data_IF_307015652351
#
_entry.id   IF_307015652351
#
_cell.length_a   1.000
_cell.length_b   1.000
_cell.length_c   1.000
_cell.angle_alpha   90.00
_cell.angle_beta   90.00
_cell.angle_gamma   90.00
#
_symmetry.space_group_name_H-M   'P 1'
#
loop_
_entity.id
_entity.type
_entity.pdbx_description
1 polymer ?
#
# COMPACT_ATOMS: atom_id res chain seq x y z
N UNK A 1 -64.85 -15.40 -20.97
CA UNK A 1 -64.26 -13.99 -19.83
C UNK A 1 -62.67 -13.44 -20.52
N UNK A 2 -63.25 -12.57 -21.10
CA UNK A 2 -62.66 -11.25 -20.57
C UNK A 2 -60.72 -10.97 -20.08
N UNK A 3 -60.08 -10.42 -21.35
CA UNK A 3 -60.09 -9.45 -21.88
C UNK A 3 -58.62 -8.80 -21.37
N UNK A 4 -58.56 -7.79 -22.64
CA UNK A 4 -57.11 -6.88 -22.14
C UNK A 4 -56.11 -6.95 -22.41
N UNK A 5 -55.02 -7.09 -23.04
CA UNK A 5 -54.37 -5.46 -23.88
C UNK A 5 -53.34 -4.73 -22.81
N UNK A 6 -52.27 -5.30 -23.07
CA UNK A 6 -51.64 -3.97 -23.29
C UNK A 6 -49.98 -4.18 -23.52
N UNK A 7 -49.24 -3.59 -24.33
CA UNK A 7 -47.85 -3.54 -24.94
C UNK A 7 -47.08 -2.68 -23.83
N UNK A 8 -45.75 -2.89 -24.00
CA UNK A 8 -44.77 -1.86 -23.74
C UNK A 8 -43.37 -1.90 -24.30
N UNK A 9 -42.89 -1.75 -25.53
CA UNK A 9 -41.61 -1.06 -26.18
C UNK A 9 -40.33 -1.23 -25.02
N UNK A 10 -39.20 -1.46 -25.76
CA UNK A 10 -37.69 -1.04 -25.37
C UNK A 10 -37.28 -2.05 -24.78
N UNK A 11 -35.79 -2.12 -24.90
CA UNK A 11 -34.72 -1.30 -25.73
C UNK A 11 -33.51 -1.96 -26.34
N UNK A 12 -33.55 -2.42 -27.69
CA UNK A 12 -32.38 -2.65 -28.25
C UNK A 12 -30.78 -1.29 -27.22
N UNK A 13 -30.50 -2.71 -26.32
CA UNK A 13 -29.50 -1.45 -25.91
C UNK A 13 -27.92 -1.13 -26.70
N UNK A 14 -28.49 -0.44 -27.83
CA UNK A 14 -26.90 0.02 -28.38
C UNK A 14 -25.86 -0.15 -27.74
N UNK A 15 -24.73 -0.64 -28.06
CA UNK A 15 -23.73 -0.80 -27.35
C UNK A 15 -23.06 0.45 -28.40
N UNK A 16 -22.69 1.50 -27.83
CA UNK A 16 -21.87 2.77 -28.06
C UNK A 16 -20.14 2.08 -27.84
N UNK A 17 -19.87 2.16 -28.90
CA UNK A 17 -18.46 2.09 -29.27
C UNK A 17 -18.24 3.32 -29.10
N UNK A 18 -17.31 3.93 -27.84
CA UNK A 18 -17.06 5.53 -27.94
C UNK A 18 -15.23 5.59 -28.79
N UNK A 19 -15.36 5.29 -30.00
CA UNK A 19 -13.97 5.47 -30.24
C UNK A 19 -13.86 6.97 -30.17
N UNK A 20 -12.76 7.23 -29.18
CA UNK A 20 -12.20 8.51 -28.95
C UNK A 20 -10.87 8.84 -29.93
N UNK A 21 -11.83 9.69 -31.00
CA UNK A 21 -10.85 10.51 -32.37
C UNK A 21 -10.25 11.25 -31.46
N UNK A 22 -8.59 10.84 -31.54
CA UNK A 22 -7.52 12.30 -31.32
C UNK A 22 -7.76 12.71 -32.64
N UNK A 23 -7.63 13.90 -32.49
CA UNK A 23 -7.90 14.96 -33.40
C UNK A 23 -6.60 15.70 -33.40
N UNK A 24 -5.24 15.28 -34.35
CA UNK A 24 -4.41 15.65 -34.96
C UNK A 24 -4.11 17.04 -35.35
N UNK A 25 -4.70 18.42 -35.09
CA UNK A 25 -4.65 19.32 -35.57
C UNK A 25 -3.60 19.69 -35.96
N UNK A 26 -2.94 19.66 -36.94
CA UNK A 26 -1.47 20.27 -38.10
C UNK A 26 -1.59 21.86 -37.68
N UNK A 27 -0.81 22.34 -36.79
CA UNK A 27 -1.06 23.92 -37.04
C UNK A 27 0.12 23.92 -37.79
N UNK A 28 -0.80 24.78 -39.29
CA UNK A 28 0.62 25.47 -40.09
C UNK A 28 0.91 26.28 -39.72
N UNK A 29 2.41 26.30 -40.07
CA UNK A 29 3.61 27.12 -40.07
C UNK A 29 3.50 28.50 -40.92
N UNK A 30 3.04 29.32 -40.44
CA UNK A 30 3.31 30.64 -41.23
C UNK A 30 4.69 30.87 -40.45
N UNK A 31 5.55 30.97 -42.04
CA UNK A 31 6.89 31.73 -42.11
C UNK A 31 6.63 32.73 -41.55
N UNK A 32 7.27 33.13 -40.20
CA UNK A 32 7.65 34.86 -39.98
C UNK A 32 9.01 34.20 -40.04
N UNK A 33 9.91 35.70 -40.33
CA UNK A 33 10.96 35.69 -40.34
C UNK A 33 11.35 36.35 -39.18
N UNK A 34 11.85 35.40 -38.22
CA UNK A 34 11.88 35.85 -36.83
C UNK A 34 13.42 36.10 -36.47
N UNK A 35 14.03 36.89 -36.39
CA UNK A 35 15.11 37.92 -36.32
C UNK A 35 15.47 36.56 -34.86
N UNK A 36 16.73 35.73 -35.17
CA UNK A 36 17.48 34.83 -34.33
C UNK A 36 18.27 35.41 -33.13
N UNK A 37 17.59 35.98 -32.10
CA UNK A 37 17.68 36.39 -30.72
C UNK A 37 18.38 34.71 -29.99
N UNK A 38 19.51 34.79 -29.82
CA UNK A 38 20.12 33.69 -29.07
C UNK A 38 19.77 33.62 -27.39
N UNK A 39 18.02 33.28 -27.37
CA UNK A 39 17.79 32.96 -26.30
C UNK A 39 18.55 31.40 -26.11
N UNK A 40 19.46 31.63 -25.10
CA UNK A 40 20.12 30.33 -24.05
C UNK A 40 18.52 30.54 -23.42
N UNK A 41 18.12 28.77 -23.37
CA UNK A 41 16.61 28.83 -22.29
C UNK A 41 16.93 28.67 -20.77
N UNK A 42 16.05 29.22 -20.36
CA UNK A 42 16.62 29.61 -18.93
C UNK A 42 16.17 27.98 -18.34
N UNK A 43 17.78 27.62 -17.36
CA UNK A 43 17.32 26.64 -16.65
C UNK A 43 16.65 26.40 -16.12
N UNK A 44 15.17 25.97 -16.51
CA UNK A 44 13.99 24.72 -15.35
C UNK A 44 14.27 24.27 -14.40
N UNK A 45 13.96 24.92 -12.54
CA UNK A 45 14.46 24.52 -12.01
C UNK A 45 14.06 23.26 -11.43
N UNK A 46 15.12 22.22 -11.97
CA UNK A 46 14.57 20.34 -11.35
C UNK A 46 14.06 20.69 -10.11
N UNK A 47 12.42 20.42 -9.60
CA UNK A 47 12.56 19.84 -7.83
C UNK A 47 13.28 18.98 -7.77
N UNK A 48 14.12 19.31 -6.83
CA UNK A 48 15.09 18.49 -6.02
C UNK A 48 13.80 17.95 -4.80
N UNK A 49 13.11 16.07 -5.70
CA UNK A 49 12.43 15.80 -4.54
C UNK A 49 13.41 15.43 -3.23
N UNK A 50 13.14 15.99 -2.17
CA UNK A 50 13.51 16.02 -0.79
C UNK A 50 12.50 14.33 -0.29
N UNK A 51 13.43 13.30 -0.10
CA UNK A 51 13.22 12.22 0.66
C UNK A 51 12.97 12.53 2.28
N UNK A 52 11.31 11.72 2.10
CA UNK A 52 11.82 11.79 3.91
C UNK A 52 12.48 10.65 4.45
N UNK A 53 12.50 11.10 5.75
CA UNK A 53 13.89 9.70 6.50
C UNK A 53 13.55 8.54 6.44
N UNK A 54 14.20 7.58 6.80
CA UNK A 54 13.59 6.16 6.72
C UNK A 54 13.46 5.61 7.95
N UNK A 55 11.83 5.64 8.05
CA UNK A 55 11.58 4.64 9.52
C UNK A 55 12.41 3.62 10.13
N UNK A 56 12.60 4.29 11.55
CA UNK A 56 13.43 3.62 12.54
C UNK A 56 12.42 3.15 13.22
N UNK A 57 12.71 2.00 13.61
CA UNK A 57 11.16 1.04 14.67
C UNK A 57 11.85 1.41 15.80
N UNK A 58 13.46 1.81 16.41
CA UNK A 58 13.28 2.30 17.72
C UNK A 58 12.52 3.18 18.15
N UNK A 59 11.89 4.25 16.52
CA UNK A 59 11.03 5.50 16.91
C UNK A 59 9.79 5.15 17.37
N UNK A 60 8.75 3.68 17.01
CA UNK A 60 7.84 3.49 17.22
C UNK A 60 7.28 3.34 18.13
N UNK A 61 5.96 3.86 18.75
CA UNK A 61 5.04 3.86 19.56
C UNK A 61 5.21 2.40 19.85
N UNK A 62 5.26 2.23 21.19
CA UNK A 62 4.55 0.69 21.75
C UNK A 62 3.67 0.69 22.60
N UNK A 63 2.56 0.12 22.25
CA UNK A 63 1.86 -0.64 23.75
C UNK A 63 1.57 -1.88 24.16
N UNK A 64 0.88 -2.03 25.07
CA UNK A 64 -0.11 -3.65 25.02
C UNK A 64 -0.36 -4.17 24.25
N UNK A 65 0.10 -5.31 23.51
CA UNK A 65 -0.89 -6.12 22.61
C UNK A 65 -2.32 -6.04 23.54
N UNK A 66 -3.33 -6.00 22.14
CA UNK A 66 -4.66 -5.93 22.59
C UNK A 66 -5.00 -7.42 22.29
N UNK A 67 -6.33 -7.69 22.76
CA UNK A 67 -6.67 -9.54 22.98
C UNK A 67 -7.07 -9.67 21.28
N UNK A 68 -7.66 -8.37 20.23
CA UNK A 68 -8.03 -8.82 19.24
C UNK A 68 -6.91 -9.26 18.60
N UNK A 69 -5.98 -8.19 18.63
CA UNK A 69 -4.24 -8.66 17.77
C UNK A 69 -3.67 -10.10 18.14
N UNK A 70 -4.02 -10.58 19.39
CA UNK A 70 -3.42 -11.64 19.89
C UNK A 70 -4.03 -12.96 19.33
N UNK A 71 -5.51 -12.61 19.58
CA UNK A 71 -6.25 -13.72 18.69
C UNK A 71 -6.04 -13.83 17.47
N UNK A 72 -5.90 -13.02 16.79
CA UNK A 72 -5.95 -13.23 14.83
C UNK A 72 -4.01 -13.58 14.88
N UNK A 73 -3.54 -13.22 15.61
CA UNK A 73 -1.84 -13.94 15.20
C UNK A 73 -1.87 -15.32 16.18
N UNK A 74 -2.58 -15.69 16.96
CA UNK A 74 -2.64 -16.93 17.59
C UNK A 74 -3.45 -17.90 16.67
N UNK A 75 -4.45 -17.72 15.75
CA UNK A 75 -5.25 -17.86 14.75
C UNK A 75 -4.24 -17.95 13.42
N UNK A 76 -3.87 -17.42 12.67
CA UNK A 76 -2.49 -17.17 11.51
C UNK A 76 -1.36 -18.14 12.00
N UNK A 77 -1.27 -17.98 13.15
CA UNK A 77 0.12 -19.49 13.43
C UNK A 77 -0.45 -20.97 13.46
N UNK A 78 -2.04 -21.37 14.24
CA UNK A 78 -2.21 -22.30 14.64
C UNK A 78 -2.53 -22.75 13.36
N UNK A 79 -3.46 -22.59 12.05
CA UNK A 79 -3.47 -22.59 10.92
C UNK A 79 -1.93 -23.30 9.85
N UNK A 80 -1.27 -22.71 10.64
CA UNK A 80 0.04 -23.43 9.60
C UNK A 80 0.80 -24.41 10.94
N UNK A 81 0.26 -24.85 12.12
CA UNK A 81 0.72 -25.68 12.95
C UNK A 81 2.00 -25.34 13.13
N UNK A 82 2.33 -23.95 14.02
CA UNK A 82 3.06 -23.78 14.32
C UNK A 82 3.40 -22.79 15.84
N UNK A 83 1.94 -23.30 16.75
CA UNK A 83 2.01 -23.21 17.96
C UNK A 83 2.54 -24.65 18.61
N UNK A 84 2.75 -23.46 20.03
CA UNK A 84 2.67 -22.62 20.57
C UNK A 84 3.38 -21.36 20.16
N UNK A 85 2.58 -20.19 20.74
CA UNK A 85 3.37 -18.73 20.35
C UNK A 85 3.99 -18.13 21.19
N UNK A 86 4.48 -16.71 21.35
CA UNK A 86 5.04 -16.23 22.80
C UNK A 86 5.48 -14.60 21.53
N UNK A 87 4.07 -13.84 22.27
CA UNK A 87 4.30 -12.34 21.33
C UNK A 87 5.67 -11.71 22.79
N UNK A 88 6.33 -11.69 22.09
CA UNK A 88 7.86 -10.98 22.97
C UNK A 88 6.94 -9.08 23.62
N UNK A 89 7.65 -9.53 25.05
CA UNK A 89 7.03 -8.60 26.16
C UNK A 89 5.73 -8.51 26.18
N UNK A 90 4.72 -9.15 25.40
CA UNK A 90 3.28 -8.93 25.11
C UNK A 90 3.10 -7.04 24.50
N UNK A 91 3.95 -7.27 23.98
CA UNK A 91 4.36 -6.04 22.84
C UNK A 91 3.55 -5.44 21.85
N UNK A 92 3.17 -4.73 21.03
CA UNK A 92 2.63 -4.05 19.57
C UNK A 92 3.03 -2.53 19.60
N UNK A 93 3.93 -2.77 18.50
CA UNK A 93 4.35 -1.46 17.96
C UNK A 93 3.13 -0.91 16.91
N UNK A 94 2.91 0.33 17.36
CA UNK A 94 2.13 0.86 16.56
C UNK A 94 2.32 1.57 15.08
N UNK A 95 2.11 1.58 14.19
CA UNK A 95 2.36 1.40 12.55
C UNK A 95 1.52 2.80 12.52
N UNK A 96 2.49 4.08 11.40
CA UNK A 96 1.48 4.42 10.59
C UNK A 96 1.36 4.22 9.31
N UNK A 97 0.00 4.24 8.94
CA UNK A 97 -0.89 3.12 8.04
C UNK A 97 -0.06 3.89 6.46
N UNK A 98 -0.21 5.32 6.29
CA UNK A 98 0.73 6.24 5.29
C UNK A 98 2.15 5.50 5.20
N UNK A 99 2.67 5.54 5.96
CA UNK A 99 4.33 5.53 5.64
C UNK A 99 4.60 3.56 5.58
N UNK A 100 3.79 2.95 5.98
CA UNK A 100 3.71 1.84 6.06
C UNK A 100 2.66 1.08 4.87
N UNK A 101 1.94 1.72 3.98
CA UNK A 101 1.74 1.54 2.92
C UNK A 101 2.09 0.54 2.29
N UNK A 102 1.08 -0.20 1.62
CA UNK A 102 1.47 -1.22 0.47
C UNK A 102 2.10 -0.77 -0.67
N UNK A 103 3.20 -1.40 -1.15
CA UNK A 103 4.49 -0.22 -1.99
C UNK A 103 5.96 -0.57 -1.79
N UNK A 104 6.79 -0.21 -2.92
CA UNK A 104 8.45 0.17 -2.40
C UNK A 104 8.44 1.75 -2.01
N UNK A 105 8.87 1.83 -0.84
CA UNK A 105 8.81 3.48 -0.37
C UNK A 105 10.17 4.04 -0.47
N UNK A 106 10.67 4.99 -1.53
CA UNK A 106 11.93 5.81 -1.30
C UNK A 106 12.08 6.44 -0.04
N UNK A 107 13.18 6.69 0.49
CA UNK A 107 13.70 7.51 2.09
C UNK A 107 15.29 7.57 2.50
N UNK A 108 15.06 8.71 3.34
CA UNK A 108 16.38 8.97 3.66
C UNK A 108 17.12 8.13 4.20
N UNK A 109 18.41 7.56 4.52
CA UNK A 109 19.20 7.08 5.88
C UNK A 109 19.58 8.39 6.48
N UNK A 110 19.31 7.98 8.03
CA UNK A 110 20.64 8.71 8.57
C UNK A 110 21.67 8.80 8.45
N UNK A 111 21.95 10.07 8.31
CA UNK A 111 23.86 10.45 7.87
C UNK A 111 24.51 9.57 6.60
N UNK A 112 23.91 9.27 5.57
CA UNK A 112 24.13 8.25 4.33
C UNK A 112 23.45 8.54 3.19
N UNK A 113 23.18 7.68 2.47
CA UNK A 113 22.62 7.50 0.96
C UNK A 113 21.17 7.08 1.02
N UNK A 114 20.42 7.28 0.34
CA UNK A 114 19.09 6.67 -0.17
C UNK A 114 19.00 5.41 0.21
N UNK A 115 17.90 5.11 0.93
CA UNK A 115 17.60 3.74 1.01
C UNK A 115 15.93 3.59 0.69
N UNK A 116 15.07 2.66 0.83
CA UNK A 116 14.14 1.90 0.55
C UNK A 116 13.48 0.50 1.51
N UNK A 117 12.26 0.74 1.32
CA UNK A 117 11.60 -0.10 2.18
C UNK A 117 10.16 -0.63 1.81
N UNK A 118 9.44 -2.05 1.61
CA UNK A 118 8.30 -2.53 1.19
C UNK A 118 7.52 -2.32 2.22
N UNK A 119 6.31 -1.32 1.92
CA UNK A 119 5.34 -1.22 2.97
C UNK A 119 4.57 -2.52 2.39
N UNK A 120 3.33 -3.13 3.37
CA UNK A 120 2.52 -3.98 3.61
C UNK A 120 0.69 -3.71 3.98
N UNK A 121 0.95 -2.57 4.48
CA UNK A 121 -0.49 -2.10 4.83
C UNK A 121 -1.12 -1.58 3.74
N UNK A 122 -2.37 -2.04 3.98
CA UNK A 122 -3.81 -1.60 2.51
C UNK A 122 -3.85 -0.14 3.45
N UNK A 123 -4.08 0.90 2.03
CA UNK A 123 -4.49 2.45 2.18
C UNK A 123 -5.79 2.04 3.00
N UNK A 124 -6.42 1.17 3.60
CA UNK A 124 -7.73 1.57 3.44
C UNK A 124 -7.91 1.10 5.24
N UNK A 125 -6.82 0.34 5.31
CA UNK A 125 -6.67 -0.06 6.75
C UNK A 125 -6.90 1.64 7.83
N UNK A 126 -7.48 1.23 8.69
CA UNK A 126 -7.87 2.36 10.08
C UNK A 126 -6.60 2.65 11.15
N UNK A 127 -5.85 1.77 11.27
CA UNK A 127 -4.78 1.39 11.95
C UNK A 127 -3.88 0.04 11.71
N UNK A 128 -2.64 0.22 11.76
CA UNK A 128 -2.06 -0.95 11.64
C UNK A 128 -1.08 -0.92 13.05
N UNK A 129 -0.47 -2.59 13.21
CA UNK A 129 0.61 -2.82 14.41
C UNK A 129 1.51 -3.76 14.02
N UNK A 130 2.83 -3.86 14.01
CA UNK A 130 3.57 -5.10 14.34
C UNK A 130 4.26 -5.64 15.42
N UNK A 131 4.01 -7.20 15.83
CA UNK A 131 4.07 -7.56 16.70
C UNK A 131 5.27 -8.65 16.58
N UNK A 132 6.57 -9.03 17.34
CA UNK A 132 7.71 -9.85 17.45
C UNK A 132 7.06 -10.96 18.11
N UNK A 133 6.89 -12.02 17.41
CA UNK A 133 6.21 -13.35 17.62
C UNK A 133 7.07 -14.61 17.45
N UNK A 134 7.54 -15.45 18.78
CA UNK A 134 8.07 -16.85 18.83
C UNK A 134 7.29 -17.92 18.59
N UNK A 135 7.43 -18.63 17.63
CA UNK A 135 6.39 -20.13 17.51
C UNK A 135 7.52 -21.27 17.07
N UNK A 136 6.47 -22.05 17.03
CA UNK A 136 7.05 -23.22 16.23
C UNK A 136 8.32 -23.55 15.59
N UNK A 137 9.60 -24.15 14.80
CA UNK A 137 9.99 -23.76 13.90
C UNK A 137 9.37 -24.21 12.51
N UNK A 138 9.67 -23.63 11.51
CA UNK A 138 8.79 -23.94 10.19
C UNK A 138 9.64 -25.55 9.37
N UNK A 139 9.09 -26.65 8.79
CA UNK A 139 9.41 -27.70 8.78
C UNK A 139 11.04 -27.21 7.48
N UNK A 140 10.61 -26.38 6.93
CA UNK A 140 11.45 -26.45 5.53
C UNK A 140 12.87 -25.15 5.74
N UNK A 141 12.91 -24.55 7.13
CA UNK A 141 13.63 -23.43 7.57
C UNK A 141 13.69 -23.39 9.37
N UNK A 142 14.67 -23.70 10.22
CA UNK A 142 14.94 -23.63 11.46
C UNK A 142 14.39 -21.73 11.90
N UNK A 143 13.66 -21.11 11.45
CA UNK A 143 13.38 -20.14 11.69
C UNK A 143 11.57 -19.99 13.07
N UNK A 144 11.83 -19.53 13.92
CA UNK A 144 10.98 -19.86 15.14
C UNK A 144 10.91 -18.57 15.18
N UNK A 145 11.10 -17.29 14.47
CA UNK A 145 10.56 -16.14 15.11
C UNK A 145 10.61 -14.95 14.09
N UNK A 146 9.40 -14.35 13.81
CA UNK A 146 9.15 -13.25 13.06
C UNK A 146 8.41 -12.04 13.45
N UNK A 147 8.64 -10.76 12.44
CA UNK A 147 8.06 -9.80 12.77
C UNK A 147 6.55 -9.85 12.11
N UNK A 148 5.38 -9.55 12.62
CA UNK A 148 4.09 -9.72 12.05
C UNK A 148 3.58 -8.88 12.08
N UNK A 149 2.71 -8.45 10.53
CA UNK A 149 2.20 -6.87 10.46
C UNK A 149 1.24 -6.98 10.38
N UNK A 150 -0.29 -6.90 11.14
CA UNK A 150 -1.64 -6.38 10.92
C UNK A 150 -1.79 -5.51 10.83
N UNK A 151 -3.11 -5.20 10.21
CA UNK A 151 -3.92 -4.00 9.79
C UNK A 151 -5.46 -4.06 9.99
N UNK A 152 -5.86 -3.51 10.76
CA UNK A 152 -7.43 -3.09 11.16
C UNK A 152 -8.24 -2.68 9.85
N UNK A 153 -8.40 -3.40 8.92
CA UNK A 153 -9.73 -3.50 7.54
C UNK A 153 -10.89 -3.09 7.93
N UNK A 154 -11.71 -2.10 7.33
CA UNK A 154 -13.03 -1.52 7.62
C UNK A 154 -14.02 -3.09 7.27
N UNK A 155 -14.40 -3.38 7.91
CA UNK A 155 -15.37 -4.79 7.17
C UNK A 155 -14.65 -6.10 7.54
N UNK A 156 -13.65 -5.83 7.87
CA UNK A 156 -12.77 -7.25 7.61
C UNK A 156 -12.80 -7.41 9.09
N UNK A 157 -12.06 -6.57 9.69
CA UNK A 157 -11.27 -6.40 11.12
C UNK A 157 -9.92 -6.60 11.20
N UNK A 158 -9.03 -6.72 12.32
CA UNK A 158 -7.88 -7.31 12.21
C UNK A 158 -6.96 -8.82 11.30
N UNK A 159 -6.18 -8.17 10.18
CA UNK A 159 -5.42 -9.38 9.39
C UNK A 159 -4.19 -9.10 9.23
N UNK A 160 -3.71 -10.39 9.55
CA UNK A 160 -2.40 -10.37 8.98
C UNK A 160 -2.22 -10.01 7.78
N UNK A 161 -1.40 -9.04 7.80
CA UNK A 161 -1.31 -8.49 6.01
C UNK A 161 0.38 -8.59 5.84
N UNK A 162 1.37 -9.36 6.48
CA UNK A 162 2.88 -9.35 6.15
C UNK A 162 3.47 -9.99 7.58
N UNK A 163 4.46 -10.98 6.97
CA UNK A 163 5.30 -11.81 7.89
C UNK A 163 6.77 -11.76 7.52
N UNK A 164 7.86 -11.21 8.16
CA UNK A 164 9.23 -11.05 7.79
C UNK A 164 10.18 -11.24 8.95
N UNK A 165 11.56 -11.64 8.81
CA UNK A 165 12.37 -11.91 9.33
C UNK A 165 13.02 -10.78 10.41
N UNK A 166 12.85 -9.70 9.69
CA UNK A 166 13.03 -8.51 10.18
C UNK A 166 12.28 -7.24 10.26
N UNK A 167 11.80 -6.01 10.58
CA UNK A 167 10.94 -5.42 10.57
C UNK A 167 11.40 -4.15 9.55
#
# INVERSE_FOLDING_TARGET
>A
MIGHLRLRMGAAVATILVMLAVSVTACQATLTKSVSVKQTPAPTPTPTATLTPCPAVANWPVKLVTADVLTVVTQYYSAKHLTPITIYKNQEMVLDVKEQSAGVHSCQNPGGPNGGYVGAVPLTATAAVMVYVKHEPYPAMPISSNFVTLAQIPGTGWTVVAESTGP
#
